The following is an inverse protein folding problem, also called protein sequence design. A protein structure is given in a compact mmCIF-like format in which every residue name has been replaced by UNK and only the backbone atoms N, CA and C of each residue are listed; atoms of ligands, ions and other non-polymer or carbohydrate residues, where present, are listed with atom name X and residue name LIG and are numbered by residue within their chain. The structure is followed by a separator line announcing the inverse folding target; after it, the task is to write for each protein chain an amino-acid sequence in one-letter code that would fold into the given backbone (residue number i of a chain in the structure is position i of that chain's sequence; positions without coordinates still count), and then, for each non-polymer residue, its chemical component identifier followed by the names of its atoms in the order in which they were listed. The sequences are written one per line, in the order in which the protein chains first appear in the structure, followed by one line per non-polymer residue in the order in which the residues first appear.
data_IF_397224332806
#
_entry.id   IF_397224332806
#
_cell.length_a   1.000
_cell.length_b   1.000
_cell.length_c   1.000
_cell.angle_alpha   90.00
_cell.angle_beta   90.00
_cell.angle_gamma   90.00
#
_symmetry.space_group_name_H-M   'P 1'
#
loop_
_entity.id
_entity.type
_entity.pdbx_description
1 polymer ?
#
# COMPACT_ATOMS: atom_id res chain seq x y z
N UNK A 1 -22.51 7.31 21.82
CA UNK A 1 -23.29 6.64 20.86
C UNK A 1 -22.27 7.20 19.76
N UNK A 2 -22.29 6.00 18.71
CA UNK A 2 -21.07 5.94 17.44
C UNK A 2 -21.81 6.49 16.10
N UNK A 3 -21.33 6.77 15.04
CA UNK A 3 -21.48 6.75 13.60
C UNK A 3 -21.59 5.11 13.21
N UNK A 4 -22.73 5.22 11.96
CA UNK A 4 -22.57 3.93 11.38
C UNK A 4 -23.20 4.31 9.96
N UNK A 5 -22.07 3.34 9.40
CA UNK A 5 -22.16 3.36 7.55
C UNK A 5 -21.31 3.70 7.03
N UNK A 6 -20.97 4.07 5.86
CA UNK A 6 -19.94 3.47 5.00
C UNK A 6 -18.87 5.52 5.33
N UNK A 7 -17.93 4.96 5.63
CA UNK A 7 -16.67 5.91 5.81
C UNK A 7 -16.89 6.91 7.39
N UNK A 8 -17.50 5.79 8.20
CA UNK A 8 -17.56 6.35 9.90
C UNK A 8 -16.51 5.11 10.69
N UNK A 9 -15.93 4.62 10.29
CA UNK A 9 -14.85 3.83 10.45
C UNK A 9 -13.39 4.17 9.68
N UNK A 10 -12.30 4.66 10.50
CA UNK A 10 -10.89 4.97 9.72
C UNK A 10 -9.99 3.81 11.09
N UNK A 11 -9.63 3.00 9.42
CA UNK A 11 -8.76 2.31 10.63
C UNK A 11 -6.90 2.04 9.50
N UNK A 12 -6.20 2.48 10.49
CA UNK A 12 -4.77 2.59 9.33
C UNK A 12 -4.17 1.88 10.61
N UNK A 13 -2.85 0.41 9.84
CA UNK A 13 -1.94 -0.07 10.40
C UNK A 13 -0.55 0.61 10.20
N UNK A 14 -0.14 0.50 11.62
CA UNK A 14 1.61 0.71 11.58
C UNK A 14 2.31 -0.63 11.48
N UNK A 15 3.14 -0.89 10.58
CA UNK A 15 3.84 -2.04 10.13
C UNK A 15 5.12 -1.95 10.25
N UNK A 16 6.25 -2.65 11.39
CA UNK A 16 7.62 -2.42 10.89
C UNK A 16 8.00 -3.86 11.44
N UNK A 17 9.53 -3.97 10.85
CA UNK A 17 10.11 -5.31 11.36
C UNK A 17 11.74 -4.78 11.58
N UNK A 18 12.65 -5.65 12.24
CA UNK A 18 13.86 -4.93 12.64
C UNK A 18 14.91 -4.66 11.22
N UNK A 19 15.27 -5.86 10.14
CA UNK A 19 15.55 -5.10 9.07
C UNK A 19 14.85 -4.08 8.08
N UNK A 20 13.71 -3.75 8.41
CA UNK A 20 12.80 -2.53 7.74
C UNK A 20 12.45 -1.34 8.27
N UNK A 21 11.79 -0.62 7.67
CA UNK A 21 11.34 0.48 8.60
C UNK A 21 9.62 0.77 9.16
N UNK A 22 9.49 1.88 9.81
CA UNK A 22 7.81 1.83 9.83
C UNK A 22 6.86 1.93 8.63
N UNK A 23 6.04 1.94 8.37
CA UNK A 23 5.08 1.88 7.29
C UNK A 23 3.74 2.11 8.07
N UNK A 24 2.97 3.26 7.13
CA UNK A 24 1.71 3.45 7.74
C UNK A 24 0.95 3.05 6.48
N UNK A 25 -0.36 2.35 6.96
CA UNK A 25 -1.05 1.48 5.68
C UNK A 25 -2.69 2.13 6.08
N UNK A 26 -2.88 2.66 5.27
CA UNK A 26 -4.36 3.51 5.43
C UNK A 26 -5.77 2.19 4.50
N UNK A 27 -6.50 2.30 4.45
CA UNK A 27 -7.70 1.82 4.54
C UNK A 27 -8.06 -0.03 4.40
N UNK A 28 -7.19 -0.36 5.88
CA UNK A 28 -7.83 -1.48 6.38
C UNK A 28 -9.64 -1.21 6.83
N UNK A 29 -10.24 -1.95 5.75
CA UNK A 29 -11.82 -1.57 6.33
C UNK A 29 -12.47 -2.78 6.62
N UNK A 30 -11.58 -3.79 6.60
CA UNK A 30 -12.23 -4.72 7.10
C UNK A 30 -11.33 -5.90 7.85
N UNK A 31 -11.94 -6.06 9.10
CA UNK A 31 -10.97 -6.19 10.36
C UNK A 31 -10.41 -8.06 9.44
N UNK A 32 -11.22 -8.55 8.64
CA UNK A 32 -10.53 -10.23 9.08
C UNK A 32 -9.72 -9.77 8.06
N UNK A 33 -9.12 -8.75 7.24
CA UNK A 33 -7.62 -8.78 6.34
C UNK A 33 -6.79 -8.55 6.93
N UNK A 34 -6.96 -8.13 8.36
CA UNK A 34 -5.65 -7.37 8.95
C UNK A 34 -4.66 -8.16 9.09
N UNK A 35 -4.73 -9.27 10.10
CA UNK A 35 -4.24 -10.29 10.05
C UNK A 35 -2.78 -10.38 8.86
N UNK A 36 -3.59 -10.88 7.71
CA UNK A 36 -3.10 -11.02 6.04
C UNK A 36 -2.15 -10.08 5.37
N UNK A 37 -2.36 -8.75 5.48
CA UNK A 37 -1.87 -7.18 5.21
C UNK A 37 -0.62 -6.88 6.14
N UNK A 38 -1.07 -7.84 7.50
CA UNK A 38 0.18 -7.36 8.46
C UNK A 38 1.34 -8.60 7.96
N UNK A 39 1.48 -9.88 7.57
CA UNK A 39 1.95 -10.46 7.24
C UNK A 39 2.68 -10.32 5.89
N UNK A 40 2.08 -10.01 5.05
CA UNK A 40 2.41 -9.37 3.71
C UNK A 40 3.25 -8.29 3.25
N UNK A 41 3.14 -7.02 4.42
CA UNK A 41 4.33 -6.37 4.58
C UNK A 41 5.62 -6.68 5.41
N UNK A 42 5.31 -7.67 6.51
CA UNK A 42 6.46 -8.12 6.70
C UNK A 42 7.66 -8.82 6.08
N UNK A 43 6.37 -9.64 5.11
CA UNK A 43 7.59 -10.20 3.96
C UNK A 43 8.10 -9.47 2.67
N UNK A 44 7.00 -8.18 2.15
CA UNK A 44 7.71 -7.13 1.97
C UNK A 44 8.85 -6.39 2.44
N UNK A 45 8.74 -5.97 3.25
CA UNK A 45 10.09 -5.09 4.07
C UNK A 45 11.09 -6.48 4.11
N UNK A 46 11.49 -7.67 4.39
CA UNK A 46 12.48 -8.78 4.48
C UNK A 46 12.77 -9.18 2.86
N UNK A 47 11.78 -8.82 1.97
CA UNK A 47 12.22 -9.24 0.79
C UNK A 47 12.93 -7.93 0.28
N UNK A 48 12.84 -6.46 0.27
CA UNK A 48 13.50 -5.48 -0.21
C UNK A 48 14.97 -5.46 0.98
N UNK A 49 14.89 -5.78 2.07
CA UNK A 49 15.86 -5.53 2.96
C UNK A 49 16.91 -6.47 2.41
N UNK A 50 16.59 -7.89 1.67
CA UNK A 50 17.54 -9.29 1.43
C UNK A 50 17.57 -8.51 -0.21
N UNK A 51 16.88 -7.67 -0.56
CA UNK A 51 17.22 -7.19 -2.08
C UNK A 51 18.29 -6.25 -2.13
N UNK A 52 18.22 -5.62 -1.25
CA UNK A 52 18.96 -4.60 -0.91
C UNK A 52 20.62 -4.43 -0.12
N UNK A 53 20.74 -5.55 -0.03
CA UNK A 53 22.07 -6.68 0.27
C UNK A 53 22.21 -7.20 -1.19
N UNK A 54 21.65 -8.04 -2.10
CA UNK A 54 22.24 -8.03 -3.49
C UNK A 54 22.24 -7.14 -3.77
N UNK A 55 21.56 -6.06 -4.39
CA UNK A 55 22.17 -5.14 -4.97
C UNK A 55 23.36 -4.11 -4.21
N UNK A 56 23.41 -4.34 -3.13
CA UNK A 56 24.54 -3.87 -1.66
C UNK A 56 26.34 -4.34 -2.89
N UNK A 57 25.91 -6.10 -2.43
CA UNK A 57 26.82 -6.96 -2.82
C UNK A 57 27.73 -6.63 -4.62
N UNK A 58 26.51 -6.68 -5.33
CA UNK A 58 27.01 -6.32 -6.51
C UNK A 58 27.77 -4.86 -6.76
N UNK A 59 26.99 -3.75 -5.58
CA UNK A 59 27.65 -2.69 -5.82
C UNK A 59 29.06 -2.55 -5.47
N UNK A 60 29.42 -3.52 -4.90
CA UNK A 60 30.64 -3.24 -3.93
C UNK A 60 30.76 -2.79 -2.29
N UNK A 61 29.75 -2.47 -1.74
CA UNK A 61 29.10 -1.74 -0.80
C UNK A 61 28.69 -2.46 0.39
N UNK A 62 28.98 -1.75 1.60
CA UNK A 62 28.78 -2.41 2.91
C UNK A 62 27.24 -2.88 3.26
N UNK A 63 27.09 -4.33 2.83
CA UNK A 63 25.69 -4.92 3.63
C UNK A 63 25.20 -4.24 4.80
N UNK A 64 23.31 -4.13 4.04
CA UNK A 64 22.77 -3.45 5.24
C UNK A 64 22.72 -4.29 6.86
N UNK A 65 22.65 -3.96 8.30
CA UNK A 65 22.81 -4.79 9.13
C UNK A 65 21.38 -5.31 9.22
N UNK A 66 21.52 -6.66 10.04
CA UNK A 66 19.66 -7.26 10.13
C UNK A 66 18.78 -5.95 11.37
N UNK A 67 19.43 -5.10 11.70
CA UNK A 67 18.20 -4.06 12.62
C UNK A 67 18.93 -2.91 12.11
N UNK A 68 17.62 -1.99 12.14
CA UNK A 68 18.00 -0.69 11.25
C UNK A 68 18.51 0.15 12.88
N UNK A 69 18.65 -0.01 14.24
CA UNK A 69 19.08 0.45 14.98
C UNK A 69 20.54 0.21 15.30
N UNK A 70 21.34 -0.74 14.04
CA UNK A 70 22.45 -0.68 13.86
C UNK A 70 22.93 0.45 12.61
N UNK A 71 22.14 1.16 11.82
CA UNK A 71 22.23 1.83 10.58
C UNK A 71 23.21 2.63 11.21
N UNK A 72 24.50 3.27 10.43
CA UNK A 72 25.42 4.11 10.82
C UNK A 72 25.53 4.86 9.37
N UNK A 73 24.93 6.33 10.12
CA UNK A 73 24.96 7.56 8.82
C UNK A 73 25.87 7.82 8.26
N UNK A 74 26.77 7.53 8.57
CA UNK A 74 28.69 8.13 8.02
C UNK A 74 28.38 6.82 6.78
N UNK A 75 28.33 5.61 6.72
CA UNK A 75 28.44 4.32 5.94
C UNK A 75 27.39 4.72 4.77
N UNK A 76 25.99 4.84 5.35
CA UNK A 76 24.68 4.77 4.46
C UNK A 76 24.90 6.45 3.26
N UNK A 77 25.56 7.74 3.92
CA UNK A 77 25.66 8.67 3.22
C UNK A 77 26.65 8.50 2.28
N UNK A 78 27.49 7.51 2.50
CA UNK A 78 29.19 7.24 1.18
C UNK A 78 28.32 5.95 0.44
N UNK A 79 27.59 5.08 0.55
CA UNK A 79 26.73 4.03 0.10
C UNK A 79 26.01 4.99 -1.17
N UNK A 80 25.43 6.28 -0.63
CA UNK A 80 24.55 6.78 -1.08
C UNK A 80 25.15 7.27 -2.73
N UNK A 81 26.30 8.00 -2.11
CA UNK A 81 27.51 8.49 -3.20
C UNK A 81 28.15 7.67 -4.49
N UNK A 82 28.44 6.79 -3.72
CA UNK A 82 28.73 5.50 -4.49
C UNK A 82 27.61 5.04 -5.19
N UNK A 83 26.67 4.42 -5.16
CA UNK A 83 25.51 4.01 -5.68
C UNK A 83 25.24 5.27 -6.93
N UNK A 84 24.54 6.65 -5.94
CA UNK A 84 24.08 7.49 -7.30
C UNK A 84 25.29 7.67 -8.37
N UNK A 85 26.12 7.91 -8.10
CA UNK A 85 27.55 7.82 -9.18
C UNK A 85 27.44 7.17 -10.49
N UNK A 86 26.76 6.07 -10.06
CA UNK A 86 26.72 4.51 -10.94
C UNK A 86 25.38 5.05 -12.12
N UNK A 87 24.37 5.62 -11.19
CA UNK A 87 23.07 5.49 -12.07
C UNK A 87 22.90 6.74 -13.08
N UNK A 88 22.49 6.98 -14.47
CA UNK A 88 22.73 8.06 -15.10
C UNK A 88 21.71 8.95 -14.64
N UNK A 89 21.82 10.28 -14.89
CA UNK A 89 20.89 10.98 -15.01
C UNK A 89 20.14 11.68 -16.62
N UNK A 90 21.04 11.07 -17.32
CA UNK A 90 20.59 11.33 -18.89
C UNK A 90 19.25 10.38 -19.20
N UNK A 91 17.76 10.78 -19.12
CA UNK A 91 17.43 10.19 -19.88
C UNK A 91 17.74 10.14 -21.73
N UNK A 92 16.97 9.06 -22.27
CA UNK A 92 17.14 8.96 -23.77
C UNK A 92 16.02 8.52 -24.68
N UNK A 93 15.40 9.77 -25.28
CA UNK A 93 14.09 9.09 -26.34
C UNK A 93 14.42 8.08 -27.30
N UNK A 94 14.04 7.24 -27.05
CA UNK A 94 13.87 5.97 -27.60
C UNK A 94 12.73 6.04 -28.71
N UNK A 95 11.77 6.95 -28.61
CA UNK A 95 10.74 6.31 -29.73
C UNK A 95 10.74 6.21 -31.18
N UNK A 96 11.76 6.59 -32.35
CA UNK A 96 12.36 5.66 -32.90
C UNK A 96 12.22 4.04 -33.04
N UNK A 97 12.86 3.71 -32.42
CA UNK A 97 13.07 2.34 -31.54
C UNK A 97 11.17 1.45 -31.93
N UNK A 98 10.44 2.24 -31.66
CA UNK A 98 9.40 2.36 -31.54
C UNK A 98 8.20 2.36 -32.81
N UNK A 99 9.30 3.18 -33.30
CA UNK A 99 7.97 3.80 -34.83
C UNK A 99 7.16 2.45 -35.63
N UNK A 100 7.65 1.16 -35.89
CA UNK A 100 7.18 0.12 -35.93
C UNK A 100 6.62 -0.88 -35.13
N UNK A 101 6.35 -0.32 -34.29
CA UNK A 101 5.80 -1.00 -33.27
C UNK A 101 4.22 -1.14 -33.49
N UNK A 102 4.26 -2.72 -33.32
CA UNK A 102 3.01 -4.11 -33.44
C UNK A 102 2.02 -3.59 -31.87
N UNK A 103 2.84 -3.13 -31.11
CA UNK A 103 2.01 -2.53 -29.66
C UNK A 103 0.64 -1.47 -30.22
N UNK A 104 -0.36 -1.98 -30.09
CA UNK A 104 -1.38 -0.69 -30.03
C UNK A 104 -1.28 -0.02 -28.71
N UNK A 105 -0.45 -0.09 -27.78
CA UNK A 105 -0.50 0.77 -26.61
C UNK A 105 0.71 2.04 -27.14
N UNK A 106 1.84 1.57 -27.65
CA UNK A 106 2.95 2.21 -28.47
C UNK A 106 2.29 3.59 -29.36
N UNK A 107 1.66 2.54 -30.35
CA UNK A 107 1.08 3.44 -31.75
C UNK A 107 -0.07 3.93 -30.63
N UNK A 108 -0.69 4.31 -30.74
CA UNK A 108 -1.93 5.06 -30.24
C UNK A 108 -1.04 6.39 -29.55
N UNK A 109 -0.01 5.62 -28.40
CA UNK A 109 0.68 6.83 -27.54
C UNK A 109 1.59 7.99 -28.29
N UNK A 110 2.45 7.51 -29.21
CA UNK A 110 2.85 7.87 -29.98
C UNK A 110 1.97 8.68 -31.05
N UNK A 111 0.90 8.41 -31.31
CA UNK A 111 0.59 8.92 -32.54
C UNK A 111 -0.60 10.18 -31.46
N UNK A 112 -0.37 10.25 -30.20
CA UNK A 112 -1.27 11.28 -29.65
C UNK A 112 0.04 12.65 -29.34
N UNK A 113 1.57 11.99 -29.92
CA UNK A 113 2.24 12.91 -29.76
C UNK A 113 3.50 12.27 -28.54
N UNK A 114 2.96 11.82 -28.01
CA UNK A 114 3.71 11.12 -26.71
C UNK A 114 5.06 10.58 -27.03
N UNK A 115 6.17 10.54 -26.49
CA UNK A 115 7.63 10.09 -26.00
C UNK A 115 8.17 8.85 -25.81
N UNK A 116 8.62 8.08 -25.93
CA UNK A 116 9.29 6.49 -25.52
C UNK A 116 10.38 7.36 -24.94
N UNK A 117 10.36 7.42 -23.50
CA UNK A 117 11.55 8.06 -22.77
C UNK A 117 12.12 6.59 -22.06
N UNK A 118 13.22 6.42 -21.85
CA UNK A 118 13.63 5.70 -21.32
C UNK A 118 15.00 5.61 -20.52
N UNK A 119 14.90 5.06 -19.42
CA UNK A 119 16.23 5.42 -18.04
C UNK A 119 16.92 4.17 -17.60
N UNK A 120 18.75 3.97 -18.16
CA UNK A 120 19.24 3.19 -17.88
C UNK A 120 19.27 2.57 -16.34
N UNK A 121 19.57 1.28 -15.90
CA UNK A 121 19.28 0.98 -14.58
C UNK A 121 20.62 0.08 -14.00
N UNK A 122 21.28 0.60 -14.38
CA UNK A 122 22.67 -0.47 -13.64
C UNK A 122 22.94 -1.38 -12.95
N UNK A 123 23.29 -2.57 -13.06
CA UNK A 123 23.54 -3.91 -11.67
C UNK A 123 22.11 -4.42 -11.24
N UNK A 124 20.76 -3.71 -12.17
CA UNK A 124 19.62 -3.98 -11.52
C UNK A 124 18.45 -5.22 -12.55
N UNK A 125 19.71 -5.91 -13.10
CA UNK A 125 19.02 -7.20 -14.46
C UNK A 125 18.59 -8.30 -13.69
N UNK A 126 17.05 -8.78 -13.78
CA UNK A 126 16.77 -10.03 -13.10
C UNK A 126 16.35 -9.45 -11.85
N UNK A 127 16.88 -7.85 -10.87
CA UNK A 127 16.02 -7.83 -9.89
C UNK A 127 15.00 -6.79 -9.76
N UNK A 128 14.32 -6.56 -11.04
CA UNK A 128 12.94 -5.91 -10.93
C UNK A 128 11.78 -6.29 -10.55
N UNK A 129 11.59 -8.25 -11.14
CA UNK A 129 11.04 -8.83 -10.72
C UNK A 129 9.98 -9.08 -11.53
N UNK A 130 9.44 -10.32 -12.08
CA UNK A 130 8.36 -10.16 -12.80
C UNK A 130 7.03 -10.91 -11.95
N UNK A 131 5.89 -10.62 -12.80
CA UNK A 131 4.50 -11.07 -11.56
C UNK A 131 4.51 -12.57 -11.26
N UNK A 132 4.67 -13.28 -10.21
CA UNK A 132 4.50 -14.38 -9.64
C UNK A 132 3.97 -14.30 -8.28
N UNK A 133 2.98 -14.87 -8.01
CA UNK A 133 2.28 -15.16 -6.71
C UNK A 133 2.71 -16.25 -6.01
N UNK A 134 2.87 -15.99 -4.44
CA UNK A 134 2.50 -17.09 -3.65
C UNK A 134 1.46 -18.49 -3.40
N UNK A 135 1.96 -18.99 -2.38
CA UNK A 135 1.15 -20.02 -1.84
C UNK A 135 -0.42 -19.85 -1.83
N UNK A 136 -0.40 -18.54 -1.50
CA UNK A 136 -1.85 -18.32 -0.73
C UNK A 136 -2.71 -16.96 -2.27
N UNK A 137 -1.91 -16.97 -2.99
CA UNK A 137 -2.66 -15.83 -4.15
C UNK A 137 -2.27 -14.61 -4.15
N UNK A 138 -1.38 -13.72 -3.07
CA UNK A 138 -0.57 -13.14 -3.46
C UNK A 138 0.27 -12.66 -4.18
N UNK A 139 0.45 -11.42 -4.85
CA UNK A 139 1.50 -11.14 -5.41
C UNK A 139 3.13 -10.98 -5.08
N UNK A 140 4.00 -11.81 -4.62
CA UNK A 140 5.49 -11.50 -4.89
C UNK A 140 6.09 -9.93 -4.74
N UNK A 141 6.60 -9.56 -3.18
CA UNK A 141 6.90 -8.22 -4.02
C UNK A 141 8.08 -8.25 -5.12
N UNK A 142 8.01 -7.15 -6.15
CA UNK A 142 8.40 -6.45 -6.94
C UNK A 142 9.30 -5.18 -7.13
N UNK A 143 10.19 -5.19 -6.99
CA UNK A 143 10.93 -3.23 -7.35
C UNK A 143 10.33 -2.85 -8.25
N UNK A 144 9.85 -3.66 -9.59
CA UNK A 144 9.06 -3.06 -10.60
C UNK A 144 7.68 -2.06 -10.45
N UNK A 145 7.12 -2.67 -9.24
CA UNK A 145 5.89 -2.67 -8.74
C UNK A 145 6.06 -1.37 -7.88
N UNK A 146 7.33 -1.00 -7.35
CA UNK A 146 7.61 -0.35 -6.46
C UNK A 146 7.74 1.43 -7.26
N UNK A 147 8.91 0.95 -8.25
CA UNK A 147 9.22 2.02 -9.31
C UNK A 147 8.05 2.56 -9.80
N UNK A 148 7.31 1.71 -10.95
CA UNK A 148 5.57 2.21 -11.23
C UNK A 148 4.84 2.52 -10.24
N UNK A 149 5.05 2.46 -9.03
CA UNK A 149 4.62 2.99 -8.51
C UNK A 149 5.04 4.85 -8.12
N UNK A 150 5.88 4.68 -7.65
CA UNK A 150 7.12 5.93 -8.16
C UNK A 150 6.69 6.75 -9.18
N UNK A 151 7.08 6.28 -10.42
CA UNK A 151 6.00 6.47 -12.10
C UNK A 151 4.80 7.34 -11.53
N UNK A 152 4.04 6.99 -10.84
CA UNK A 152 2.26 7.18 -11.31
C UNK A 152 2.11 8.43 -10.49
N UNK A 153 3.39 8.80 -9.80
CA UNK A 153 2.99 10.04 -8.79
C UNK A 153 2.93 11.24 -9.79
N UNK A 154 3.96 11.31 -10.87
CA UNK A 154 3.98 11.88 -11.98
C UNK A 154 2.75 11.89 -13.02
N UNK A 155 1.67 11.10 -12.48
CA UNK A 155 0.32 11.15 -13.24
C UNK A 155 0.15 10.31 -14.63
N UNK A 156 1.31 9.16 -14.48
CA UNK A 156 1.63 8.47 -15.75
C UNK A 156 0.75 7.36 -15.66
N UNK A 157 0.24 6.32 -16.28
CA UNK A 157 -0.54 5.32 -16.11
C UNK A 157 0.19 3.81 -15.37
N UNK A 158 1.75 3.87 -15.86
CA UNK A 158 2.72 2.91 -15.92
C UNK A 158 3.92 3.48 -16.56
N UNK A 159 4.54 2.42 -16.35
CA UNK A 159 5.98 2.31 -16.85
C UNK A 159 6.43 0.94 -16.97
N UNK A 160 7.23 0.28 -18.37
CA UNK A 160 7.65 -0.70 -18.68
C UNK A 160 9.23 -1.29 -18.27
N UNK A 161 9.81 -2.46 -17.72
CA UNK A 161 10.75 -2.39 -17.21
C UNK A 161 11.54 -3.91 -18.42
N UNK A 162 12.95 -4.06 -18.31
CA UNK A 162 13.68 -4.89 -19.02
C UNK A 162 12.80 -6.32 -18.27
N UNK A 163 12.77 -6.47 -17.31
CA UNK A 163 12.59 -7.83 -16.56
C UNK A 163 11.29 -8.23 -16.55
N UNK A 164 9.98 -7.60 -17.24
CA UNK A 164 8.69 -7.91 -17.55
C UNK A 164 8.53 -7.60 -19.19
N UNK A 165 9.26 -7.84 -19.96
CA UNK A 165 9.23 -7.50 -21.73
C UNK A 165 10.79 -8.57 -22.28
N UNK A 166 10.25 -9.18 -23.23
CA UNK A 166 9.44 -9.17 -23.95
C UNK A 166 7.90 -9.17 -23.68
N UNK A 167 6.79 -8.01 -23.19
CA UNK A 167 5.78 -8.49 -23.39
C UNK A 167 4.56 -7.02 -23.91
N UNK A 168 3.50 -7.45 -23.81
CA UNK A 168 2.14 -5.88 -23.82
C UNK A 168 2.86 -5.60 -25.85
N UNK A 169 3.02 -6.55 -26.94
CA UNK A 169 2.98 -6.34 -27.98
C UNK A 169 4.42 -5.36 -28.09
N UNK A 170 5.34 -5.76 -27.18
CA UNK A 170 6.55 -4.88 -27.55
C UNK A 170 7.39 -6.08 -27.71
N UNK A 171 8.67 -6.65 -28.54
CA UNK A 171 9.14 -7.52 -29.29
C UNK A 171 10.46 -7.88 -29.04
N UNK A 172 11.23 -8.60 -28.89
CA UNK A 172 12.70 -8.45 -28.19
C UNK A 172 13.64 -8.07 -29.05
N UNK A 173 13.10 -8.09 -30.30
CA UNK A 173 14.28 -6.89 -30.94
C UNK A 173 13.66 -5.60 -31.05
N UNK A 174 12.51 -5.04 -30.17
CA UNK A 174 12.61 -3.48 -29.58
C UNK A 174 13.40 -3.48 -28.45
N UNK A 175 13.31 -4.72 -27.39
CA UNK A 175 13.83 -4.77 -26.51
C UNK A 175 15.64 -4.22 -26.62
N UNK A 176 15.94 -5.52 -27.69
CA UNK A 176 17.63 -5.38 -28.10
C UNK A 176 18.28 -3.99 -28.53
N UNK A 177 17.07 -3.46 -29.58
CA UNK A 177 17.54 -1.98 -29.83
C UNK A 177 17.43 -0.63 -28.33
N UNK A 178 16.72 -0.75 -27.80
CA UNK A 178 16.43 0.29 -26.51
C UNK A 178 17.88 -0.14 -25.47
N UNK A 179 18.31 -1.68 -25.46
CA UNK A 179 19.55 -1.84 -24.74
C UNK A 179 20.79 -1.27 -25.23
N UNK A 180 20.85 -1.23 -26.80
CA UNK A 180 22.02 -0.51 -27.47
C UNK A 180 22.15 1.07 -27.39
N UNK A 181 20.50 1.55 -27.41
CA UNK A 181 20.34 3.04 -27.10
C UNK A 181 20.90 3.34 -25.94
N UNK A 182 20.27 2.27 -25.12
CA UNK A 182 21.04 3.46 -23.38
C UNK A 182 22.80 2.40 -22.88
N UNK A 183 23.15 1.88 -24.20
CA UNK A 183 24.37 1.37 -24.03
C UNK A 183 24.64 0.73 -22.64
N UNK A 184 23.72 -0.62 -22.34
CA UNK A 184 23.29 -1.13 -21.37
C UNK A 184 24.59 -2.18 -21.08
N UNK A 185 24.76 -2.62 -19.73
CA UNK A 185 25.85 -3.84 -20.13
C UNK A 185 24.85 -5.06 -19.51
N UNK A 186 25.37 -5.91 -19.56
CA UNK A 186 24.79 -7.44 -19.59
C UNK A 186 23.98 -7.43 -17.95
N UNK A 187 24.19 -7.26 -16.90
CA UNK A 187 23.67 -6.68 -15.68
C UNK A 187 22.86 -5.78 -15.30
N UNK A 188 23.00 -5.05 -16.66
CA UNK A 188 21.95 -3.33 -16.48
C UNK A 188 20.49 -3.79 -16.92
N UNK A 189 19.66 -3.11 -16.42
CA UNK A 189 18.05 -3.12 -16.44
C UNK A 189 17.67 -1.56 -17.27
N UNK A 190 16.65 -1.87 -17.85
CA UNK A 190 16.10 -0.31 -18.18
C UNK A 190 14.43 -0.11 -17.70
N UNK A 191 14.02 1.31 -17.75
CA UNK A 191 12.99 1.50 -17.39
C UNK A 191 12.17 2.37 -18.64
N UNK A 192 11.43 1.87 -19.65
CA UNK A 192 10.37 3.04 -20.35
C UNK A 192 9.15 3.61 -20.09
N UNK A 193 9.16 4.75 -19.78
CA UNK A 193 7.91 5.55 -19.91
C UNK A 193 7.45 6.34 -21.15
N UNK A 194 6.22 5.87 -21.50
CA UNK A 194 5.23 6.49 -22.89
C UNK A 194 4.34 7.70 -22.31
N UNK A 195 4.92 9.11 -22.43
CA UNK A 195 3.80 10.07 -22.06
C UNK A 195 3.95 11.15 -22.87
N UNK A 196 3.89 12.56 -22.57
CA UNK A 196 4.24 13.49 -22.60
C UNK A 196 5.59 14.05 -22.37
N UNK A 197 6.16 14.16 -22.96
CA UNK A 197 7.59 14.43 -22.74
C UNK A 197 8.29 14.63 -21.25
N UNK A 198 7.28 16.23 -20.79
CA UNK A 198 7.65 16.51 -19.72
C UNK A 198 7.25 15.59 -18.68
N UNK A 199 6.03 15.16 -18.54
CA UNK A 199 5.48 13.75 -18.01
C UNK A 199 6.08 12.73 -17.87
N UNK A 200 6.71 12.29 -18.72
CA UNK A 200 7.67 10.80 -18.89
C UNK A 200 8.94 11.35 -18.10
N UNK A 201 9.47 12.55 -18.17
CA UNK A 201 10.36 12.81 -18.03
C UNK A 201 10.36 12.83 -15.69
N UNK A 202 9.60 13.35 -15.61
CA UNK A 202 9.37 13.63 -14.08
C UNK A 202 8.87 12.27 -13.62
N UNK A 203 8.34 11.29 -14.56
CA UNK A 203 7.82 9.90 -13.61
C UNK A 203 9.23 9.03 -13.93
N UNK A 204 10.26 9.13 -14.98
CA UNK A 204 11.41 8.39 -14.75
C UNK A 204 12.55 8.68 -13.74
N UNK A 205 12.30 10.15 -13.16
CA UNK A 205 13.34 11.13 -12.38
C UNK A 205 13.12 10.29 -10.97
N UNK A 206 11.44 10.14 -11.04
CA UNK A 206 11.06 9.58 -9.30
C UNK A 206 11.29 8.46 -9.75
N UNK A 207 10.99 7.07 -10.38
CA UNK A 207 11.74 5.97 -10.86
C UNK A 207 13.24 5.88 -10.61
N UNK A 208 14.37 6.60 -11.27
CA UNK A 208 15.66 6.95 -10.52
C UNK A 208 15.76 7.06 -9.04
N UNK A 209 14.67 8.06 -8.57
CA UNK A 209 14.97 8.35 -6.94
C UNK A 209 14.51 7.19 -6.21
N UNK A 210 13.37 6.12 -6.66
CA UNK A 210 13.23 5.01 -5.88
C UNK A 210 14.32 3.87 -6.24
N UNK A 211 14.66 3.70 -7.41
CA UNK A 211 15.80 3.00 -7.63
C UNK A 211 17.11 2.99 -6.48
N UNK A 212 17.67 4.21 -6.40
CA UNK A 212 18.99 4.70 -5.61
C UNK A 212 18.30 4.07 -4.36
N UNK A 213 16.75 4.76 -3.69
CA UNK A 213 16.56 4.14 -2.28
C UNK A 213 16.92 2.72 -2.80
N UNK A 214 16.43 2.01 -3.24
CA UNK A 214 16.29 0.79 -2.96
C UNK A 214 17.59 -0.47 -2.70
N UNK A 215 18.93 0.41 -2.60
CA UNK A 215 20.27 0.25 -2.31
C UNK A 215 20.03 0.28 -0.54
N UNK A 216 19.07 1.12 -0.02
CA UNK A 216 18.96 1.29 1.53
C UNK A 216 17.49 0.21 1.75
N UNK A 217 17.48 0.60 3.01
CA UNK A 217 16.16 -0.10 3.84
C UNK A 217 15.13 0.91 2.81
N UNK A 218 14.16 0.12 2.89
CA UNK A 218 12.89 0.69 2.09
C UNK A 218 12.56 2.26 3.49
N UNK A 219 11.82 3.04 2.93
CA UNK A 219 11.98 4.49 3.29
C UNK A 219 10.51 4.30 4.14
N UNK A 220 10.31 5.35 5.04
CA UNK A 220 9.51 5.09 5.84
C UNK A 220 8.34 6.08 4.61
N UNK A 221 6.81 5.11 5.11
CA UNK A 221 5.89 5.47 3.72
C UNK A 221 4.67 5.47 4.35
N UNK A 222 3.67 6.29 3.77
CA UNK A 222 2.40 6.26 4.00
C UNK A 222 2.00 5.06 2.83
N UNK A 223 1.26 3.63 2.52
CA UNK A 223 0.75 2.66 1.44
C UNK A 223 -0.73 2.47 2.04
N UNK A 224 -1.28 1.77 1.02
CA UNK A 224 -2.64 1.64 0.44
C UNK A 224 -3.16 0.41 0.36
N UNK A 225 -4.00 -0.02 1.08
CA UNK A 225 -4.42 -1.09 0.29
C UNK A 225 -4.94 -1.33 -0.55
N UNK A 226 -4.33 -2.29 -1.63
CA UNK A 226 -4.80 -2.47 -2.74
C UNK A 226 -6.74 -3.23 -3.04
N UNK A 227 -7.46 -2.26 -3.56
CA UNK A 227 -8.50 -3.04 -3.45
C UNK A 227 -9.03 -2.78 -5.06
N UNK A 228 -9.80 -4.02 -5.15
CA UNK A 228 -10.67 -4.09 -6.33
C UNK A 228 -12.31 -4.56 -6.31
N UNK A 229 -13.14 -3.79 -6.80
CA UNK A 229 -14.61 -4.27 -6.48
C UNK A 229 -14.66 -3.79 -5.12
N UNK A 230 -14.53 -3.37 -4.75
CA UNK A 230 -14.90 -2.58 -2.54
C UNK A 230 -14.02 -3.53 -1.83
N UNK A 231 -13.27 -4.46 -2.42
CA UNK A 231 -12.59 -5.37 -1.19
C UNK A 231 -10.61 -5.30 -1.56
N UNK A 232 -10.17 -5.78 -0.55
CA UNK A 232 -8.59 -6.05 -0.60
C UNK A 232 -8.85 -7.06 -1.39
N UNK A 233 -7.93 -6.72 -2.73
CA UNK A 233 -7.75 -7.77 -3.68
C UNK A 233 -7.07 -9.18 -3.45
N UNK A 234 -6.05 -8.66 -2.72
CA UNK A 234 -5.01 -10.19 -2.25
C UNK A 234 -4.20 -9.39 -0.81
N UNK A 235 -4.58 -8.23 -0.32
CA UNK A 235 -4.54 -7.54 1.30
C UNK A 235 -2.36 -6.88 0.70
N UNK A 236 -2.23 -7.26 -0.58
CA UNK A 236 -1.03 -6.38 -0.86
C UNK A 236 -0.81 -5.02 -0.41
N UNK A 237 0.31 -3.73 -0.59
CA UNK A 237 -0.06 -2.27 -0.24
C UNK A 237 0.78 -1.94 -1.48
N UNK A 238 0.25 -0.79 -1.85
CA UNK A 238 0.62 -0.06 -2.35
C UNK A 238 1.26 1.59 -2.24
N UNK A 239 2.63 2.39 -2.36
CA UNK A 239 2.76 3.55 -2.30
C UNK A 239 1.87 4.26 -2.53
N UNK A 240 1.53 4.97 -1.58
CA UNK A 240 0.83 6.30 -1.65
C UNK A 240 1.30 7.27 -1.66
N UNK A 241 2.14 7.63 -0.76
CA UNK A 241 3.00 9.46 -0.22
C UNK A 241 3.89 8.91 0.82
N UNK A 242 5.08 9.66 0.79
CA UNK A 242 5.71 10.14 2.37
C UNK A 242 5.14 9.96 3.62
N UNK A 243 5.36 9.32 4.71
CA UNK A 243 5.52 9.80 5.67
C UNK A 243 5.01 11.36 6.16
N UNK A 244 3.99 11.82 6.88
CA UNK A 244 3.81 13.01 7.70
C UNK A 244 4.84 13.01 8.36
N UNK A 245 5.91 14.80 8.39
CA UNK A 245 6.05 14.81 9.18
C UNK A 245 5.19 14.89 10.80
N UNK A 246 6.06 15.55 11.99
CA UNK A 246 5.54 15.78 13.52
C UNK A 246 4.42 17.15 12.90
N UNK A 247 3.35 16.72 13.79
CA UNK A 247 2.17 17.83 13.50
C UNK A 247 2.43 18.89 14.75
N UNK A 248 2.71 20.45 14.41
CA UNK A 248 2.80 21.15 15.20
C UNK A 248 1.82 21.34 15.80
N UNK A 249 1.01 21.82 17.52
CA UNK A 249 -0.29 21.67 17.67
C UNK A 249 0.16 23.10 18.66
N UNK A 250 -1.15 24.07 19.09
CA UNK A 250 -0.87 24.93 19.78
C UNK A 250 -1.78 25.22 20.58
N UNK A 251 -2.20 25.59 21.80
CA UNK A 251 -3.40 25.43 22.54
C UNK A 251 -4.67 26.30 21.94
N UNK A 252 -5.78 25.80 21.87
CA UNK A 252 -7.38 26.60 21.19
C UNK A 252 -7.89 27.70 22.82
N UNK A 253 -7.39 28.47 21.61
CA UNK A 253 -8.05 29.56 22.86
C UNK A 253 -9.82 29.78 22.94
N UNK A 254 -10.39 29.72 22.06
CA UNK A 254 -11.77 29.91 21.86
C UNK A 254 -12.79 28.71 22.53
N UNK A 255 -12.05 27.84 22.71
CA UNK A 255 -12.36 26.73 23.49
C UNK A 255 -12.10 26.81 25.43
N UNK A 256 -12.99 27.28 26.16
CA UNK A 256 -12.21 27.27 27.70
C UNK A 256 -12.23 26.12 28.12
N UNK A 257 -11.33 25.55 28.97
CA UNK A 257 -10.69 24.40 29.39
C UNK A 257 -12.07 23.75 30.67
N UNK A 258 -12.45 22.85 30.27
CA UNK A 258 -13.64 22.05 30.78
C UNK A 258 -12.91 21.14 31.69
N UNK A 259 -13.22 21.25 33.24
CA UNK A 259 -12.71 20.65 34.40
C UNK A 259 -13.50 19.80 34.58
N UNK A 260 -13.23 18.34 33.93
CA UNK A 260 -14.23 16.73 35.04
C UNK A 260 -14.22 16.64 36.39
N UNK A 261 -15.05 17.35 37.01
CA UNK A 261 -15.98 16.94 38.67
C UNK A 261 -15.14 14.98 39.13
N UNK A 262 -14.00 15.05 39.87
CA UNK A 262 -14.56 13.85 40.46
C UNK A 262 -15.82 12.67 40.46
N UNK A 263 -17.23 13.37 40.98
CA UNK A 263 -18.24 12.80 41.12
C UNK A 263 -18.62 12.38 39.66
N UNK A 264 -18.75 13.20 38.66
CA UNK A 264 -19.12 13.28 37.62
C UNK A 264 -18.40 12.06 36.80
N UNK A 265 -16.98 11.77 36.93
CA UNK A 265 -16.02 10.88 36.49
C UNK A 265 -16.60 9.21 37.08
N UNK A 266 -16.19 9.24 38.53
CA UNK A 266 -16.97 8.26 39.39
C UNK A 266 -18.87 7.38 38.90
N UNK A 267 -19.64 8.52 38.41
CA UNK A 267 -20.43 7.68 37.84
C UNK A 267 -20.62 7.90 36.42
N UNK A 268 -19.52 7.85 35.67
CA UNK A 268 -19.72 7.32 34.12
C UNK A 268 -18.69 6.16 34.05
N UNK A 269 -17.77 6.12 35.22
CA UNK A 269 -17.38 4.62 35.38
C UNK A 269 -18.24 3.56 35.60
N UNK A 270 -18.91 3.89 36.77
CA UNK A 270 -20.12 3.13 37.20
C UNK A 270 -21.61 2.47 36.01
N UNK A 271 -21.52 3.73 35.20
CA UNK A 271 -22.50 3.52 33.96
C UNK A 271 -22.00 3.67 32.57
N UNK A 272 -21.21 2.71 32.56
CA UNK A 272 -20.56 2.24 31.57
C UNK A 272 -21.55 1.61 30.06
N UNK A 273 -21.76 2.11 29.24
CA UNK A 273 -22.64 0.93 28.40
C UNK A 273 -22.11 -0.46 28.12
N UNK A 274 -22.55 -1.42 27.92
CA UNK A 274 -22.84 -2.60 27.93
C UNK A 274 -21.85 -3.12 26.60
N UNK A 275 -20.68 -4.03 26.51
CA UNK A 275 -20.20 -4.14 25.66
C UNK A 275 -20.93 -5.09 24.53
N UNK A 276 -20.20 -5.60 23.22
CA UNK A 276 -21.38 -6.67 22.44
C UNK A 276 -20.99 -7.82 22.86
N UNK A 277 -20.55 -7.90 23.98
CA UNK A 277 -20.80 -9.80 24.45
C UNK A 277 -21.73 -9.38 25.83
N UNK A 278 -21.25 -8.84 26.50
CA UNK A 278 -23.00 -8.21 27.48
C UNK A 278 -24.04 -8.43 26.79
N UNK A 279 -24.03 -7.46 25.73
CA UNK A 279 -25.45 -7.65 25.24
C UNK A 279 -25.99 -8.95 24.34
N UNK A 280 -25.11 -9.16 23.78
CA UNK A 280 -25.35 -10.97 23.54
C UNK A 280 -25.43 -11.75 24.36
N UNK A 281 -25.25 -11.88 25.94
CA UNK A 281 -25.52 -12.51 26.72
C UNK A 281 -27.15 -12.21 27.22
N UNK A 282 -27.61 -11.26 27.07
CA UNK A 282 -28.74 -10.73 27.45
C UNK A 282 -29.62 -10.83 26.56
N UNK A 283 -29.65 -11.42 25.33
CA UNK A 283 -30.31 -12.43 24.72
C UNK A 283 -30.51 -13.80 24.39
N UNK A 284 -29.55 -14.74 25.50
CA UNK A 284 -28.94 -16.00 25.34
C UNK A 284 -30.78 -16.45 25.83
N UNK A 285 -31.19 -15.69 26.87
CA UNK A 285 -32.26 -16.03 27.53
C UNK A 285 -33.63 -16.51 26.89
N UNK A 286 -33.63 -15.61 25.82
CA UNK A 286 -34.70 -15.52 25.01
C UNK A 286 -34.96 -16.38 23.96
N UNK A 287 -34.03 -17.48 23.88
CA UNK A 287 -34.13 -18.92 23.11
C UNK A 287 -34.40 -18.39 21.83
N UNK A 288 -33.15 -17.47 20.98
CA UNK A 288 -33.28 -16.93 19.75
C UNK A 288 -32.40 -18.18 19.12
N UNK A 289 -32.44 -18.21 17.83
CA UNK A 289 -31.25 -18.24 16.86
C UNK A 289 -29.86 -17.25 17.22
N UNK A 290 -28.85 -17.65 17.03
CA UNK A 290 -27.46 -17.31 17.04
C UNK A 290 -27.71 -16.39 15.95
N UNK A 291 -28.24 -16.60 14.44
CA UNK A 291 -28.21 -15.06 13.20
C UNK A 291 -29.58 -14.62 13.67
N UNK A 292 -30.43 -14.68 14.45
CA UNK A 292 -31.38 -13.56 14.76
C UNK A 292 -30.62 -12.81 15.83
N UNK A 293 -29.78 -13.06 17.01
CA UNK A 293 -29.24 -12.45 17.49
C UNK A 293 -28.28 -11.77 16.93
N UNK A 294 -27.13 -12.09 16.07
CA UNK A 294 -26.37 -11.31 15.09
C UNK A 294 -27.40 -10.17 14.89
N UNK A 295 -28.26 -10.97 13.98
CA UNK A 295 -28.78 -9.77 13.00
C UNK A 295 -29.70 -8.20 13.96
N UNK A 296 -30.32 -8.87 15.56
CA UNK A 296 -31.22 -7.61 16.17
C UNK A 296 -29.30 -6.54 16.52
N UNK A 297 -28.42 -7.56 17.26
CA UNK A 297 -27.47 -6.60 17.74
C UNK A 297 -27.04 -5.43 16.57
N UNK A 298 -26.53 -6.19 15.06
CA UNK A 298 -26.23 -5.82 14.23
C UNK A 298 -26.92 -4.53 14.06
N UNK A 299 -28.28 -4.64 14.16
CA UNK A 299 -29.10 -3.00 13.82
C UNK A 299 -29.12 -2.48 14.90
N UNK A 300 -28.34 -2.67 16.22
CA UNK A 300 -29.05 -1.76 17.45
C UNK A 300 -30.24 -2.45 18.10
N UNK A 301 -31.29 -3.09 17.75
CA UNK A 301 -32.66 -3.37 17.87
C UNK A 301 -32.41 -4.17 19.27
N UNK A 302 -31.30 -4.97 20.09
CA UNK A 302 -31.13 -5.14 21.24
C UNK A 302 -32.42 -4.64 22.13
N UNK A 303 -32.02 -3.36 22.52
CA UNK A 303 -32.42 -2.70 23.80
C UNK A 303 -33.92 -2.37 23.65
N UNK A 304 -34.91 -2.18 21.78
CA UNK A 304 -35.74 -1.71 22.12
C UNK A 304 -36.69 -3.68 22.24
N UNK A 305 -35.67 -4.19 21.81
CA UNK A 305 -36.38 -5.86 21.69
C UNK A 305 -36.79 -6.26 22.95
N UNK A 306 -35.63 -6.26 23.96
CA UNK A 306 -36.07 -6.45 25.37
C UNK A 306 -36.75 -5.69 25.92
N UNK A 307 -37.12 -4.19 25.70
CA UNK A 307 -38.37 -3.50 26.41
C UNK A 307 -39.53 -4.25 25.62
N UNK A 308 -39.70 -4.72 24.28
CA UNK A 308 -40.57 -4.97 23.79
C UNK A 308 -41.55 -6.52 23.97
N UNK A 309 -39.91 -7.08 24.56
CA UNK A 309 -40.45 -9.04 24.68
C UNK A 309 -41.87 -9.17 25.44
N UNK A 310 -41.54 -8.77 26.50
CA UNK A 310 -43.02 -9.31 27.49
C UNK A 310 -43.24 -10.33 27.63
N UNK A 311 -44.58 -11.04 27.11
CA UNK A 311 -45.18 -12.11 26.97
C UNK A 311 -45.20 -12.44 25.78
N UNK A 312 -44.59 -11.38 24.70
CA UNK A 312 -44.53 -12.26 23.14
C UNK A 312 -43.67 -13.22 22.92
N UNK A 313 -43.99 -13.87 21.80
CA UNK A 313 -43.29 -14.78 21.13
C UNK A 313 -42.05 -14.32 20.87
N UNK A 314 -40.98 -14.60 21.47
CA UNK A 314 -39.43 -13.64 21.58
C UNK A 314 -39.15 -14.14 20.01
N UNK A 315 -39.26 -15.19 19.26
CA UNK A 315 -38.85 -15.34 17.72
C UNK A 315 -39.85 -14.50 16.73
N UNK A 316 -41.03 -14.71 16.86
CA UNK A 316 -41.61 -14.16 16.18
C UNK A 316 -41.55 -12.46 16.11
N UNK A 317 -41.65 -11.49 17.09
CA UNK A 317 -40.82 -10.61 17.65
C UNK A 317 -39.54 -10.27 17.12
N UNK A 318 -38.89 -10.88 17.41
CA UNK A 318 -37.37 -11.05 16.41
C UNK A 318 -37.72 -10.56 14.92
N UNK A 319 -38.13 -11.95 14.17
CA UNK A 319 -38.13 -11.49 13.19
C UNK A 319 -39.49 -10.41 12.57
N UNK A 320 -40.31 -10.11 13.19
CA UNK A 320 -41.15 -9.21 13.27
C UNK A 320 -40.03 -7.47 12.94
N UNK A 321 -39.72 -7.79 13.87
CA UNK A 321 -38.85 -6.01 14.10
C UNK A 321 -37.47 -6.25 13.13
N UNK A 322 -36.76 -7.47 12.49
CA UNK A 322 -36.08 -7.69 11.20
C UNK A 322 -36.34 -7.52 10.42
N UNK A 323 -37.88 -7.87 9.60
CA UNK A 323 -38.41 -7.48 8.58
C UNK A 323 -39.01 -6.16 8.38
N UNK A 324 -39.11 -5.22 9.68
CA UNK A 324 -39.80 -3.71 9.20
C UNK A 324 -39.10 -2.95 10.27
N UNK A 325 -38.02 -2.65 9.62
CA UNK A 325 -36.70 -1.72 10.20
C UNK A 325 -38.06 -0.37 10.72
N UNK A 326 -39.04 -0.02 10.66
CA UNK A 326 -39.22 1.07 10.56
C UNK A 326 -40.23 1.21 11.59
N UNK A 327 -40.83 -0.19 12.17
CA UNK A 327 -41.65 0.01 13.56
C UNK A 327 -41.70 0.61 14.33
#
# INVERSE_FOLDING_TARGET
RVRRGLGSIRQDLNVSIACGDRVEIKGCQDLGWIPRIVRLEMARQLHFYRLANTLRAAAGQPLLPPDRRLDDEATEATVAEAVASRFPETLHDVSEAFASSTSGMVERGLGQGHVMLGLALPGMSGLLGTKTLDEEGAQLPRLGRELAGAAKLAGVRGVFHSDELPAYGITEAEVNVVREALSLAEDGAFVLCLAPHWQASLALEAVRGRALIAHHRLPREVRNVTVSKGAPLDGTTGPMRPLPGGARMYPETDVPPLAMAPERWTDLCANLPPSNEERRARLTPTGLSDDQCDQILSRELDDRFLEHLDQRPAKALASLMLEHETA
#
